data_IF_925741578081
#
_entry.id   IF_925741578081
#
_cell.length_a   1.000
_cell.length_b   1.000
_cell.length_c   1.000
_cell.angle_alpha   90.00
_cell.angle_beta   90.00
_cell.angle_gamma   90.00
#
_symmetry.space_group_name_H-M   'P 1'
#
loop_
_entity.id
_entity.type
_entity.pdbx_description
1 polymer ?
#
# COMPACT_ATOMS: atom_id res chain seq x y z
N UNK A 1 12.56 7.46 -17.71
CA UNK A 1 12.16 7.01 -16.17
C UNK A 1 10.91 6.33 -16.54
N UNK A 2 10.41 5.51 -15.50
CA UNK A 2 9.40 4.82 -15.30
C UNK A 2 7.94 5.70 -15.25
N UNK A 3 6.81 5.44 -15.76
CA UNK A 3 5.44 6.29 -15.76
C UNK A 3 4.55 5.56 -15.08
N UNK A 4 3.85 5.74 -14.23
CA UNK A 4 2.60 5.02 -14.34
C UNK A 4 0.97 5.60 -14.32
N UNK A 5 0.18 5.54 -15.26
CA UNK A 5 -0.65 6.00 -15.81
C UNK A 5 -1.94 5.18 -14.97
N UNK A 6 -2.88 6.50 -13.85
CA UNK A 6 -3.99 6.07 -13.44
C UNK A 6 -4.84 7.07 -13.44
N UNK A 7 -6.55 6.45 -13.50
CA UNK A 7 -7.61 7.36 -13.87
C UNK A 7 -7.65 8.11 -12.67
N UNK A 8 -8.22 9.20 -12.89
CA UNK A 8 -8.26 10.02 -11.82
C UNK A 8 -9.33 9.62 -11.03
N UNK A 9 -9.16 10.11 -9.80
CA UNK A 9 -10.23 9.40 -8.45
C UNK A 9 -11.68 10.95 -8.79
N UNK A 10 -12.78 10.54 -8.43
CA UNK A 10 -13.51 11.94 -7.62
C UNK A 10 -14.19 12.22 -6.54
N UNK A 11 -12.70 11.75 -5.53
CA UNK A 11 -13.13 11.38 -3.98
C UNK A 11 -13.33 12.74 -3.25
N UNK A 12 -12.43 13.92 -3.87
CA UNK A 12 -12.48 15.17 -2.93
C UNK A 12 -14.27 15.49 -3.00
N UNK A 13 -15.05 15.19 -4.37
CA UNK A 13 -16.52 15.76 -4.54
C UNK A 13 -17.16 14.19 -3.36
N UNK A 14 -16.93 13.34 -3.08
CA UNK A 14 -17.51 12.49 -2.40
C UNK A 14 -17.13 12.86 -0.86
N UNK A 15 -16.25 13.06 -0.94
CA UNK A 15 -15.87 13.05 0.15
C UNK A 15 -16.83 14.92 1.10
N UNK A 16 -16.90 15.85 0.71
CA UNK A 16 -17.56 16.78 0.89
C UNK A 16 -19.05 16.57 1.05
N UNK A 17 -19.76 15.46 1.02
CA UNK A 17 -20.68 14.64 1.54
C UNK A 17 -20.82 14.64 3.37
N UNK A 18 -20.10 14.39 3.53
CA UNK A 18 -20.05 13.65 4.64
C UNK A 18 -19.03 14.70 5.96
N UNK A 19 -19.42 15.16 7.13
CA UNK A 19 -18.72 16.22 8.04
C UNK A 19 -17.42 15.41 8.08
N UNK A 20 -16.72 16.28 8.30
CA UNK A 20 -15.01 15.69 8.22
C UNK A 20 -14.63 16.31 10.04
N UNK A 21 -13.65 15.14 10.39
CA UNK A 21 -13.13 15.80 11.60
C UNK A 21 -11.71 16.34 11.48
N UNK A 22 -11.39 17.27 11.88
CA UNK A 22 -9.87 17.62 11.49
C UNK A 22 -9.28 17.14 12.18
N UNK A 23 -7.73 17.14 11.28
CA UNK A 23 -6.86 16.75 12.17
C UNK A 23 -6.16 17.36 13.28
N UNK A 24 -5.65 16.59 14.23
CA UNK A 24 -4.43 17.64 15.10
C UNK A 24 -3.68 17.15 15.06
N UNK A 25 -3.15 15.84 14.65
CA UNK A 25 -1.43 15.48 14.71
C UNK A 25 -1.30 14.86 12.90
N UNK A 26 -0.44 15.17 12.86
CA UNK A 26 -0.04 14.64 10.69
C UNK A 26 -0.38 12.40 10.99
N UNK A 27 -0.74 12.28 9.90
CA UNK A 27 -1.04 10.78 9.85
C UNK A 27 -0.20 10.16 8.49
N UNK A 28 0.50 9.29 8.43
CA UNK A 28 1.30 8.98 7.54
C UNK A 28 1.39 7.47 7.51
N UNK A 29 0.38 7.45 6.12
CA UNK A 29 0.32 6.20 5.56
C UNK A 29 1.22 5.31 4.93
N UNK A 30 2.26 4.84 5.78
CA UNK A 30 2.98 3.51 5.13
C UNK A 30 2.79 2.79 4.66
N UNK A 31 3.45 2.31 3.63
CA UNK A 31 3.59 0.67 2.81
C UNK A 31 4.16 0.45 2.00
N UNK A 32 4.60 -0.96 2.09
CA UNK A 32 4.85 -1.57 0.99
C UNK A 32 4.34 -1.42 -0.17
N UNK A 33 5.21 -0.93 -1.45
CA UNK A 33 4.49 -0.87 -3.11
C UNK A 33 3.78 -1.88 -3.35
N UNK A 34 2.69 -2.06 -3.53
CA UNK A 34 1.73 -2.61 -4.38
C UNK A 34 0.60 -3.77 -2.80
N UNK A 35 1.08 -3.01 -2.10
CA UNK A 35 0.39 -3.87 -1.02
C UNK A 35 -1.46 -3.23 -0.80
N UNK A 36 -1.48 -2.46 -1.43
CA UNK A 36 -2.90 -1.79 -1.30
C UNK A 36 -3.06 -0.19 -1.11
N UNK A 37 -2.20 0.59 -1.02
CA UNK A 37 -1.73 1.76 -0.36
C UNK A 37 -2.82 2.59 -1.10
N UNK A 38 -3.51 2.38 -2.25
CA UNK A 38 -4.26 3.12 -3.25
C UNK A 38 -5.57 3.26 -1.68
N UNK A 39 -5.91 1.61 -1.47
CA UNK A 39 -7.38 1.45 -0.77
C UNK A 39 -7.50 1.98 0.42
N UNK A 40 -5.78 1.79 1.07
CA UNK A 40 -6.16 2.68 2.53
C UNK A 40 -6.27 3.87 2.46
N UNK A 41 -5.43 4.65 1.69
CA UNK A 41 -5.25 5.81 1.28
C UNK A 41 -6.86 6.57 0.95
N UNK A 42 -7.60 5.90 -0.02
CA UNK A 42 -8.62 6.45 -0.60
C UNK A 42 -10.00 5.99 0.55
N UNK A 43 -10.10 5.29 1.63
CA UNK A 43 -10.65 5.16 2.59
C UNK A 43 -10.32 6.36 3.39
N UNK A 44 -9.21 6.16 4.02
CA UNK A 44 -8.74 7.10 4.68
C UNK A 44 -9.15 8.79 4.65
N UNK A 45 -8.95 9.02 2.89
CA UNK A 45 -9.36 10.51 2.92
C UNK A 45 -10.96 10.67 2.98
N UNK A 46 -11.74 9.66 3.28
CA UNK A 46 -13.46 9.73 3.49
C UNK A 46 -13.31 10.52 4.65
N UNK A 47 -12.66 10.28 5.61
CA UNK A 47 -12.51 10.90 7.13
C UNK A 47 -11.84 12.48 7.57
N UNK A 48 -10.90 12.72 6.76
CA UNK A 48 -10.16 13.75 6.57
C UNK A 48 -10.69 14.55 5.76
N UNK A 49 -11.15 16.40 6.22
CA UNK A 49 -11.44 17.29 5.29
C UNK A 49 -10.11 17.17 4.12
N UNK A 50 -10.66 17.60 2.93
CA UNK A 50 -10.03 17.54 1.37
C UNK A 50 -8.47 18.46 1.76
N UNK A 51 -8.74 20.04 2.52
CA UNK A 51 -7.56 20.75 2.54
C UNK A 51 -6.65 20.15 3.61
N UNK A 52 -6.95 19.05 4.36
CA UNK A 52 -5.71 18.25 5.21
C UNK A 52 -5.50 17.33 4.50
N UNK A 53 -5.94 16.68 3.13
CA UNK A 53 -5.27 15.41 2.56
C UNK A 53 -3.85 16.30 1.59
N UNK A 54 -2.98 15.41 1.59
CA UNK A 54 -1.42 15.48 1.06
C UNK A 54 -2.09 15.70 -0.47
N UNK A 55 -1.66 16.79 -1.47
CA UNK A 55 -2.40 16.89 -2.94
C UNK A 55 -1.11 16.24 -3.85
N UNK A 56 0.47 16.28 -3.15
CA UNK A 56 1.53 15.76 -4.06
C UNK A 56 1.68 14.53 -4.06
N UNK A 57 2.60 13.88 -4.67
CA UNK A 57 2.97 12.23 -4.71
C UNK A 57 3.16 11.36 -3.31
N UNK A 58 3.00 10.09 -4.06
CA UNK A 58 3.45 9.06 -2.86
C UNK A 58 4.96 9.68 -2.31
N UNK A 59 5.13 10.10 -1.06
CA UNK A 59 6.60 10.17 -0.13
C UNK A 59 7.27 8.83 -0.11
N UNK A 60 8.76 9.07 -0.80
CA UNK A 60 9.57 7.77 -1.26
C UNK A 60 10.96 8.79 -0.33
N UNK A 61 11.99 7.37 -0.21
CA UNK A 61 13.49 8.05 0.42
C UNK A 61 13.95 8.75 -0.79
N UNK A 62 13.96 8.82 -1.96
CA UNK A 62 14.32 9.95 -2.74
C UNK A 62 13.57 11.46 -2.86
N UNK A 63 12.40 11.12 -2.68
CA UNK A 63 11.86 12.80 -2.53
C UNK A 63 11.23 13.51 -1.25
N UNK A 64 11.27 12.64 -0.52
CA UNK A 64 11.29 12.90 1.39
C UNK A 64 11.02 14.63 1.36
N UNK A 65 12.51 14.68 0.88
CA UNK A 65 12.85 16.28 1.38
C UNK A 65 12.48 17.31 1.02
N UNK A 66 11.82 17.35 -0.34
CA UNK A 66 10.94 17.65 -0.91
C UNK A 66 9.49 17.65 -0.44
N UNK A 67 8.81 16.93 0.98
CA UNK A 67 7.76 16.81 1.17
C UNK A 67 7.76 16.66 2.80
N UNK A 68 8.52 17.18 3.27
CA UNK A 68 8.25 17.92 4.90
C UNK A 68 7.59 18.22 5.35
N UNK A 69 6.72 19.13 4.50
CA UNK A 69 5.36 19.83 5.07
C UNK A 69 4.75 18.57 5.28
N UNK A 70 4.58 17.77 4.99
CA UNK A 70 3.47 16.37 4.98
C UNK A 70 3.08 16.10 6.54
N UNK A 71 4.76 16.57 7.03
CA UNK A 71 4.98 15.98 8.33
C UNK A 71 4.76 17.36 9.43
N UNK A 72 4.56 17.86 9.29
CA UNK A 72 4.23 19.24 9.71
C UNK A 72 3.58 19.49 11.20
N UNK A 73 3.74 19.40 12.50
CA UNK A 73 2.68 19.95 13.31
C UNK A 73 1.56 20.64 13.62
N UNK A 74 1.77 21.73 12.83
CA UNK A 74 2.03 22.96 13.06
C UNK A 74 0.55 23.35 11.66
N UNK A 75 0.33 22.27 10.82
CA UNK A 75 -0.37 22.18 9.60
C UNK A 75 -0.64 20.38 9.53
N UNK A 76 -1.35 20.05 10.32
CA UNK A 76 -1.51 18.90 10.29
C UNK A 76 -2.25 17.88 9.04
N UNK A 77 -1.41 17.16 8.17
CA UNK A 77 -1.77 16.39 6.53
C UNK A 77 -2.23 14.90 7.30
N UNK A 78 -3.04 14.59 6.25
CA UNK A 78 -3.25 13.12 6.28
C UNK A 78 -2.23 12.90 4.67
N UNK A 79 -1.11 12.14 4.97
CA UNK A 79 -0.22 11.89 4.13
C UNK A 79 0.15 10.64 3.62
N UNK A 80 0.72 9.84 2.30
CA UNK A 80 1.23 8.22 1.97
C UNK A 80 2.29 8.58 1.58
N UNK A 81 2.86 7.00 1.44
CA UNK A 81 4.23 6.67 1.18
C UNK A 81 4.52 5.45 1.25
N UNK A 82 5.55 5.54 0.82
CA UNK A 82 6.44 3.89 0.29
C UNK A 82 7.69 4.47 0.88
N UNK A 83 8.19 4.60 2.60
CA UNK A 83 9.28 5.05 2.97
C UNK A 83 9.93 4.11 3.65
N UNK A 84 11.29 3.81 3.42
CA UNK A 84 12.20 3.37 3.99
C UNK A 84 12.45 3.51 5.14
N UNK A 85 12.74 2.60 6.32
CA UNK A 85 12.87 2.83 7.97
C UNK A 85 14.71 3.31 7.59
N UNK A 86 14.40 4.85 7.73
CA UNK A 86 15.82 5.84 7.84
C UNK A 86 16.25 6.43 8.59
N UNK A 87 17.26 7.10 9.20
CA UNK A 87 17.22 8.20 9.87
C UNK A 87 16.49 9.35 9.86
N UNK A 88 16.42 9.67 8.66
CA UNK A 88 15.70 10.91 8.24
C UNK A 88 14.44 10.40 8.06
N UNK A 89 13.79 9.58 7.95
CA UNK A 89 12.77 8.82 7.92
C UNK A 89 11.73 8.60 9.08
N UNK A 90 12.63 8.34 10.00
CA UNK A 90 12.23 8.06 11.49
C UNK A 90 12.14 9.57 12.52
N UNK A 91 12.92 10.46 12.32
CA UNK A 91 13.23 11.80 12.84
C UNK A 91 11.97 12.61 12.04
N UNK A 92 11.61 12.39 10.69
CA UNK A 92 11.17 13.44 10.16
C UNK A 92 9.77 13.07 9.93
N UNK A 93 9.48 12.07 10.45
CA UNK A 93 7.68 11.69 10.65
C UNK A 93 7.41 11.15 12.00
N UNK A 94 8.45 11.59 12.79
CA UNK A 94 8.41 11.82 14.25
C UNK A 94 7.08 12.19 15.19
N UNK A 95 6.60 13.14 14.10
CA UNK A 95 5.41 14.45 14.67
C UNK A 95 4.07 13.44 14.26
N UNK A 96 4.48 12.39 13.35
CA UNK A 96 3.04 11.76 12.67
C UNK A 96 2.76 10.33 13.49
N UNK A 97 1.53 10.06 13.47
CA UNK A 97 0.57 9.13 13.42
C UNK A 97 1.06 7.90 12.50
N UNK A 98 1.65 7.05 12.63
CA UNK A 98 2.07 6.38 11.30
C UNK A 98 2.10 5.17 11.21
N UNK A 99 1.15 4.30 10.10
CA UNK A 99 0.21 3.52 10.00
C UNK A 99 0.98 2.69 8.85
N UNK A 100 1.30 1.16 9.23
CA UNK A 100 2.70 0.34 8.50
C UNK A 100 1.66 -0.44 7.70
N UNK A 101 1.28 -0.57 6.66
CA UNK A 101 0.38 -1.48 5.56
C UNK A 101 1.53 -2.34 4.89
N UNK A 102 1.14 -3.66 4.80
CA UNK A 102 2.03 -4.34 4.42
C UNK A 102 1.20 -5.95 3.82
N UNK A 103 1.20 -6.90 3.12
CA UNK A 103 0.87 -7.79 2.25
C UNK A 103 1.96 -9.16 2.61
N UNK A 104 0.91 -10.12 2.51
CA UNK A 104 1.66 -11.31 2.61
C UNK A 104 2.50 -11.27 1.51
N UNK A 105 4.08 -11.74 1.11
CA UNK A 105 5.00 -11.54 0.64
C UNK A 105 4.74 -12.86 -0.85
N UNK A 106 3.96 -13.88 -0.61
CA UNK A 106 3.74 -14.66 -1.52
C UNK A 106 2.58 -14.06 -2.60
N UNK A 107 1.40 -13.68 -2.28
CA UNK A 107 0.59 -12.34 -3.02
C UNK A 107 1.16 -11.09 -3.47
N UNK A 108 2.11 -10.64 -3.17
CA UNK A 108 2.74 -9.26 -3.11
C UNK A 108 3.46 -9.88 -4.53
N UNK A 109 4.07 -11.01 -4.35
CA UNK A 109 4.86 -11.37 -5.74
C UNK A 109 4.43 -11.47 -7.25
N UNK A 110 3.09 -11.81 -7.30
CA UNK A 110 1.64 -11.66 -8.11
C UNK A 110 1.38 -10.51 -8.08
N UNK A 111 1.02 -9.79 -7.57
CA UNK A 111 0.56 -7.91 -7.23
C UNK A 111 1.65 -7.42 -8.68
N UNK A 112 2.93 -7.69 -8.24
CA UNK A 112 4.21 -7.00 -8.52
C UNK A 112 3.84 -7.26 -9.88
N UNK A 113 4.02 -8.96 -9.99
CA UNK A 113 4.14 -9.33 -11.68
C UNK A 113 3.32 -8.71 -12.48
N UNK A 114 1.84 -8.78 -12.13
CA UNK A 114 0.83 -8.42 -12.79
C UNK A 114 0.90 -6.88 -13.11
N UNK A 115 1.10 -6.09 -12.56
CA UNK A 115 1.92 -4.52 -12.23
C UNK A 115 2.61 -4.49 -13.33
N UNK A 116 3.82 -4.98 -13.91
CA UNK A 116 4.95 -4.66 -14.33
C UNK A 116 4.68 -5.18 -15.82
N UNK A 117 3.63 -5.75 -15.92
CA UNK A 117 3.22 -6.30 -17.71
C UNK A 117 1.79 -6.06 -18.03
N UNK A 118 1.44 -4.69 -16.93
CA UNK A 118 0.28 -4.12 -17.08
C UNK A 118 0.17 -2.63 -17.61
N UNK A 119 -0.22 -2.16 -18.90
CA UNK A 119 -0.42 -0.90 -19.62
C UNK A 119 0.23 -0.14 -18.45
N UNK A 120 -0.71 0.09 -17.53
CA UNK A 120 -0.49 1.26 -16.28
C UNK A 120 0.70 1.43 -16.21
N UNK A 121 1.75 0.70 -16.27
CA UNK A 121 3.07 0.83 -16.02
C UNK A 121 4.03 1.46 -17.81
N UNK A 122 4.53 2.09 -17.77
CA UNK A 122 5.56 1.83 -18.35
C UNK A 122 6.51 2.87 -18.09
N UNK A 123 8.24 1.63 -18.60
CA UNK A 123 9.35 1.97 -18.47
C UNK A 123 10.47 0.66 -19.00
N UNK A 124 11.85 0.80 -17.94
CA UNK A 124 12.31 -0.10 -18.51
C UNK A 124 12.38 -1.51 -18.76
N UNK A 125 11.43 -1.92 -17.92
CA UNK A 125 10.93 -3.64 -18.09
C UNK A 125 9.88 -3.59 -19.36
N UNK A 126 9.64 -2.66 -20.41
CA UNK A 126 8.66 -2.82 -21.14
C UNK A 126 9.25 -3.60 -22.15
N UNK A 127 10.01 -4.58 -22.53
CA UNK A 127 10.60 -5.66 -23.22
C UNK A 127 10.13 -6.66 -22.85
N UNK A 128 9.62 -6.97 -21.60
CA UNK A 128 9.13 -7.74 -20.99
C UNK A 128 7.81 -7.99 -20.92
N UNK A 129 6.98 -7.49 -21.68
CA UNK A 129 5.42 -7.59 -22.06
C UNK A 129 5.63 -8.17 -23.62
N UNK A 130 6.15 -8.04 -24.29
CA UNK A 130 6.46 -8.70 -25.47
C UNK A 130 6.26 -10.36 -26.20
N UNK A 131 5.74 -10.78 -24.71
CA UNK A 131 5.36 -12.36 -24.86
C UNK A 131 6.68 -13.15 -24.67
N UNK A 132 7.69 -13.30 -24.41
CA UNK A 132 9.31 -13.84 -24.99
C UNK A 132 9.39 -14.56 -23.02
N UNK A 133 8.90 -14.08 -22.15
CA UNK A 133 8.58 -14.70 -20.53
C UNK A 133 7.80 -15.86 -20.79
N UNK A 134 7.72 -16.93 -20.18
CA UNK A 134 6.70 -17.22 -19.72
C UNK A 134 6.40 -16.96 -18.21
N UNK A 135 5.24 -17.08 -17.89
CA UNK A 135 4.51 -16.82 -16.12
C UNK A 135 5.64 -17.28 -14.91
N UNK A 136 6.36 -18.22 -15.48
CA UNK A 136 6.86 -18.74 -14.46
C UNK A 136 8.06 -18.35 -13.98
N UNK A 137 8.58 -17.75 -15.12
CA UNK A 137 10.01 -16.89 -15.09
C UNK A 137 9.85 -15.39 -14.82
N UNK A 138 8.55 -14.55 -14.92
CA UNK A 138 8.37 -13.33 -14.56
C UNK A 138 7.99 -13.37 -13.29
N UNK A 139 7.94 -14.22 -12.52
CA UNK A 139 7.12 -14.83 -10.98
C UNK A 139 8.35 -14.67 -10.38
N UNK A 140 9.61 -15.45 -11.02
CA UNK A 140 10.90 -16.04 -10.29
C UNK A 140 11.87 -14.68 -10.35
N UNK A 141 11.62 -13.53 -11.67
CA UNK A 141 12.31 -12.23 -11.83
C UNK A 141 11.43 -11.38 -10.46
N UNK A 142 10.53 -11.30 -10.25
CA UNK A 142 9.11 -10.37 -8.96
C UNK A 142 10.11 -10.92 -7.62
N UNK A 143 10.15 -12.47 -7.43
CA UNK A 143 11.31 -12.66 -5.90
C UNK A 143 11.91 -12.18 -6.30
N UNK A 144 12.87 -12.51 -7.07
CA UNK A 144 15.33 -12.24 -7.29
C UNK A 144 15.18 -10.75 -7.50
N UNK A 145 14.06 -9.97 -8.19
CA UNK A 145 14.47 -8.46 -9.00
C UNK A 145 15.18 -8.88 -10.12
N UNK A 146 15.70 -7.75 -10.90
CA UNK A 146 15.94 -7.36 -11.85
C UNK A 146 17.21 -7.01 -11.90
N UNK A 147 18.38 -7.39 -11.87
CA UNK A 147 19.32 -6.86 -11.79
C UNK A 147 19.57 -5.19 -12.31
N UNK A 148 19.64 -4.31 -11.26
CA UNK A 148 20.18 -2.65 -11.99
C UNK A 148 18.52 -2.60 -12.67
N UNK A 149 17.66 -3.19 -12.46
CA UNK A 149 16.22 -2.50 -13.07
C UNK A 149 15.11 -2.60 -12.04
N UNK A 150 15.10 -3.79 -11.36
CA UNK A 150 14.06 -3.54 -10.36
C UNK A 150 14.85 -4.60 -8.86
N UNK A 151 14.50 -3.64 -7.80
CA UNK A 151 14.85 -4.37 -6.74
C UNK A 151 14.39 -5.69 -6.40
N UNK A 152 15.01 -6.38 -5.49
CA UNK A 152 14.48 -8.10 -4.92
C UNK A 152 13.24 -7.92 -4.14
N UNK A 153 12.58 -8.70 -3.88
CA UNK A 153 10.97 -9.03 -2.58
C UNK A 153 12.19 -8.42 -1.29
N UNK A 154 13.49 -9.01 -0.97
CA UNK A 154 14.15 -8.72 0.21
C UNK A 154 14.48 -7.45 -0.21
N UNK A 155 14.75 -6.65 -1.08
CA UNK A 155 15.13 -5.30 -0.55
C UNK A 155 13.96 -4.56 -0.62
N UNK A 156 13.05 -4.98 -0.69
CA UNK A 156 11.55 -3.95 -0.89
C UNK A 156 11.14 -4.16 0.39
N UNK A 157 10.56 -5.28 1.34
CA UNK A 157 10.91 -5.68 2.11
C UNK A 157 11.54 -5.38 3.43
N UNK A 158 12.38 -5.47 3.30
CA UNK A 158 13.56 -5.27 4.41
C UNK A 158 13.33 -4.05 4.80
N UNK A 159 13.43 -2.81 4.43
CA UNK A 159 13.44 -1.13 4.67
C UNK A 159 11.93 -0.88 4.50
N UNK A 160 11.30 -1.12 3.71
CA UNK A 160 9.40 -0.46 3.67
C UNK A 160 8.54 -1.20 4.92
N UNK A 161 9.40 -2.59 5.55
CA UNK A 161 8.41 -3.75 6.22
C UNK A 161 9.27 -3.74 7.75
N UNK A 162 9.86 -4.58 7.36
CA UNK A 162 10.89 -5.50 8.35
C UNK A 162 11.36 -4.54 9.51
N UNK A 163 12.44 -3.75 8.77
CA UNK A 163 12.79 -2.70 9.59
C UNK A 163 11.59 -1.88 10.58
N UNK A 164 10.72 -1.08 9.61
CA UNK A 164 9.31 -0.45 10.37
C UNK A 164 8.77 -1.26 11.81
N UNK A 165 8.93 -2.68 11.58
CA UNK A 165 8.20 -3.40 12.49
C UNK A 165 9.09 -3.28 13.92
N UNK A 166 10.19 -2.93 14.15
CA UNK A 166 11.12 -2.11 15.19
C UNK A 166 11.04 -1.23 15.08
N UNK A 167 9.91 0.07 14.82
CA UNK A 167 9.80 0.90 15.03
C UNK A 167 8.68 1.54 15.38
N UNK A 168 8.02 3.10 15.90
CA UNK A 168 7.13 3.56 15.89
C UNK A 168 6.03 3.48 14.86
N UNK A 169 5.56 2.66 14.93
CA UNK A 169 4.48 2.60 13.96
C UNK A 169 3.06 1.10 14.53
N UNK A 170 1.72 1.55 13.69
CA UNK A 170 0.78 0.71 13.64
C UNK A 170 1.07 -0.46 12.53
N UNK A 171 1.24 -1.46 12.68
CA UNK A 171 1.23 -2.38 11.58
C UNK A 171 -0.52 -3.01 10.94
N UNK A 172 -0.99 -2.97 10.01
CA UNK A 172 -1.94 -3.32 9.60
C UNK A 172 -1.25 -4.54 8.19
N UNK A 173 -2.27 -5.60 8.29
CA UNK A 173 -2.28 -6.62 6.87
C UNK A 173 -3.13 -6.18 5.80
N UNK A 174 -2.65 -6.16 4.80
CA UNK A 174 -3.55 -5.73 3.64
C UNK A 174 -5.12 -6.96 3.37
N UNK A 175 -4.60 -8.07 3.89
CA UNK A 175 -5.39 -9.01 3.83
C UNK A 175 -6.41 -8.77 5.19
N UNK A 176 -6.69 -8.37 6.10
CA UNK A 176 -7.28 -7.96 7.25
C UNK A 176 -8.27 -6.60 6.52
N UNK A 177 -7.37 -6.10 6.01
CA UNK A 177 -8.19 -4.90 5.51
C UNK A 177 -9.19 -4.91 4.39
N UNK A 178 -8.78 -6.23 3.36
CA UNK A 178 -9.81 -6.64 2.61
C UNK A 178 -10.88 -7.37 3.30
N UNK A 179 -10.35 -7.91 4.33
CA UNK A 179 -11.91 -8.70 4.99
C UNK A 179 -12.73 -7.68 5.62
N UNK A 180 -11.67 -7.00 6.25
CA UNK A 180 -12.55 -5.87 6.87
C UNK A 180 -13.51 -5.01 5.58
N UNK A 181 -13.31 -4.72 4.39
CA UNK A 181 -14.02 -4.10 3.57
C UNK A 181 -14.98 -4.96 2.94
N UNK A 182 -14.64 -6.12 2.82
CA UNK A 182 -15.71 -7.59 2.43
C UNK A 182 -16.74 -7.97 3.44
N UNK A 183 -16.61 -7.41 4.67
CA UNK A 183 -18.03 -7.51 4.96
C UNK A 183 -17.87 -6.65 6.66
N UNK A 184 -18.26 -5.28 6.35
CA UNK A 184 -19.21 -3.96 6.55
C UNK A 184 -19.54 -4.15 8.24
N UNK A 185 -20.73 -5.48 7.65
CA UNK A 185 -21.49 -5.21 8.76
C UNK A 185 -21.22 -5.95 9.85
N UNK A 186 -19.89 -6.89 10.14
CA UNK A 186 -19.62 -7.89 10.91
C UNK A 186 -19.08 -7.06 12.22
N UNK A 187 -18.99 -7.65 13.41
CA UNK A 187 -18.05 -6.65 14.50
C UNK A 187 -16.67 -6.88 14.45
N UNK A 188 -16.35 -7.90 13.32
CA UNK A 188 -14.61 -8.05 13.09
C UNK A 188 -14.29 -6.95 12.69
N UNK A 189 -15.17 -6.07 11.27
CA UNK A 189 -14.83 -5.06 10.23
C UNK A 189 -14.76 -3.77 11.54
N UNK A 190 -15.89 -3.64 12.42
CA UNK A 190 -15.98 -2.85 13.08
C UNK A 190 -14.93 -2.86 14.04
N UNK A 191 -14.26 -3.45 14.66
CA UNK A 191 -13.12 -3.39 15.69
C UNK A 191 -11.77 -2.92 15.07
N UNK A 192 -11.59 -3.80 13.98
CA UNK A 192 -10.37 -3.16 12.57
C UNK A 192 -10.62 -2.06 12.35
N UNK A 193 -11.80 -1.10 12.09
CA UNK A 193 -11.50 0.17 11.71
C UNK A 193 -11.56 1.68 13.08
N UNK A 194 -11.91 0.16 13.97
CA UNK A 194 -11.98 1.28 15.59
C UNK A 194 -10.53 1.44 16.16
N UNK A 195 -9.93 0.18 15.92
CA UNK A 195 -8.42 0.02 16.42
C UNK A 195 -7.11 0.48 14.99
N UNK A 196 -8.00 0.56 13.86
CA UNK A 196 -7.14 1.33 12.63
C UNK A 196 -7.28 2.99 12.70
N UNK A 197 -8.56 3.45 13.42
CA UNK A 197 -9.14 5.14 13.59
C UNK A 197 -8.50 5.77 15.38
N UNK A 198 -7.95 4.77 15.75
CA UNK A 198 -7.75 4.99 16.81
C UNK A 198 -6.08 5.26 17.03
N UNK A 199 -5.61 4.12 16.28
CA UNK A 199 -3.92 4.58 15.80
C UNK A 199 -3.39 5.63 15.00
N UNK A 200 -4.58 6.13 14.08
CA UNK A 200 -4.79 7.51 13.65
C UNK A 200 -4.88 8.71 13.82
N UNK A 201 -5.44 8.34 15.69
CA UNK A 201 -6.25 9.96 16.19
C UNK A 201 -7.32 10.39 15.99
N UNK A 202 -7.92 9.24 15.03
CA UNK A 202 -9.08 9.79 14.62
C UNK A 202 -10.20 9.46 15.04
N UNK A 203 -11.86 9.51 15.42
CA UNK A 203 -12.80 9.37 15.59
C UNK A 203 -13.66 8.32 14.62
N UNK A 204 -14.05 7.09 15.32
CA UNK A 204 -15.24 6.48 13.96
C UNK A 204 -16.28 7.05 13.98
N UNK A 205 -16.75 7.37 13.23
CA UNK A 205 -17.95 8.49 12.99
C UNK A 205 -19.26 6.92 12.98
N UNK A 206 -20.57 7.50 13.34
CA UNK A 206 -21.59 6.63 13.08
C UNK A 206 -21.83 6.10 11.15
N UNK A 207 -21.58 6.82 10.52
CA UNK A 207 -21.77 6.83 9.01
C UNK A 207 -20.50 6.22 8.47
N UNK A 208 -19.10 5.87 9.55
CA UNK A 208 -18.05 5.00 8.68
C UNK A 208 -18.07 4.02 7.62
N UNK A 209 -19.25 3.02 7.87
CA UNK A 209 -19.48 1.68 6.81
C UNK A 209 -19.91 2.90 5.77
N UNK A 210 -20.52 3.37 5.15
CA UNK A 210 -20.48 4.40 4.19
C UNK A 210 -19.53 5.07 3.80
N UNK A 211 -18.58 5.51 4.40
CA UNK A 211 -17.39 6.42 4.04
C UNK A 211 -16.31 5.06 3.30
N UNK A 212 -16.50 4.24 4.07
CA UNK A 212 -15.72 3.02 3.98
C UNK A 212 -16.11 2.25 2.19
N UNK A 213 -16.95 2.22 2.24
CA UNK A 213 -17.48 1.91 0.86
C UNK A 213 -17.34 2.44 -0.39
N UNK A 214 -17.58 3.70 -0.17
CA UNK A 214 -17.25 4.95 -1.22
C UNK A 214 -15.70 5.16 -1.34
N UNK A 215 -14.65 4.90 -0.44
CA UNK A 215 -13.31 5.17 -0.23
C UNK A 215 -12.66 3.85 -0.68
N UNK A 216 -13.77 2.78 -0.77
CA UNK A 216 -13.14 1.28 -1.18
C UNK A 216 -13.68 0.77 -2.34
N UNK A 217 -14.51 1.80 -2.81
CA UNK A 217 -15.20 0.65 -4.27
C UNK A 217 -13.81 1.36 -5.28
N UNK A 218 -14.01 -0.18 -6.18
CA UNK A 218 -12.78 -0.54 -7.33
C UNK A 218 -12.42 0.62 -8.47
N UNK A 219 -13.74 1.61 -8.93
CA UNK A 219 -13.68 2.48 -9.75
C UNK A 219 -13.12 3.42 -8.73
N UNK A 220 -12.66 4.09 -8.31
CA UNK A 220 -12.11 4.86 -8.04
C UNK A 220 -10.36 4.57 -7.22
N UNK A 221 -10.06 3.47 -8.09
CA UNK A 221 -8.90 3.16 -7.49
C UNK A 221 -7.74 2.23 -8.91
N UNK A 222 -7.51 3.31 -10.05
CA UNK A 222 -6.66 2.65 -11.23
C UNK A 222 -5.87 1.68 -11.19
N UNK A 223 -5.12 1.17 -9.92
CA UNK A 223 -4.32 0.38 -9.74
C UNK A 223 -5.18 -1.41 -9.05
N UNK A 224 -6.13 -1.21 -8.95
CA UNK A 224 -6.92 -2.24 -8.60
C UNK A 224 -6.49 -3.35 -9.60
N UNK A 225 -7.11 -4.86 -9.30
CA UNK A 225 -6.28 -5.57 -10.41
C UNK A 225 -7.48 -6.08 -11.10
N UNK A 226 -8.60 -5.80 -10.68
CA UNK A 226 -9.43 -5.39 -11.93
C UNK A 226 -9.50 -4.09 -13.14
N UNK A 227 -9.05 -3.29 -12.80
CA UNK A 227 -8.30 -1.94 -13.64
C UNK A 227 -7.12 -1.92 -14.22
N UNK A 228 -6.49 -3.27 -13.69
CA UNK A 228 -5.00 -3.87 -14.88
C UNK A 228 -5.72 -3.96 -16.23
N UNK A 229 -5.54 -3.74 -17.37
CA UNK A 229 -5.41 -3.93 -18.88
C UNK A 229 -4.01 -4.39 -19.65
N UNK A 230 -3.98 -4.82 -20.27
CA UNK A 230 -3.07 -5.44 -21.30
C UNK A 230 -2.25 -6.36 -21.22
N UNK A 231 -2.55 -7.49 -20.06
CA UNK A 231 -1.48 -8.26 -19.24
C UNK A 231 -1.72 -9.54 -20.23
N UNK A 232 -1.52 -9.88 -21.43
CA UNK A 232 -1.36 -10.84 -22.44
C UNK A 232 -0.20 -11.94 -21.76
N UNK A 233 -0.25 -12.27 -20.21
CA UNK A 233 0.63 -13.39 -19.93
C UNK A 233 -0.64 -14.02 -18.85
N UNK A 234 -0.92 -14.98 -19.15
CA UNK A 234 -1.93 -15.89 -18.09
C UNK A 234 -0.85 -16.05 -16.57
N UNK A 235 -0.95 -15.40 -15.56
CA UNK A 235 -0.75 -15.28 -14.31
C UNK A 235 -2.04 -15.72 -13.44
N UNK A 236 -0.96 -16.92 -12.22
CA UNK A 236 -2.08 -18.02 -11.51
C UNK A 236 -2.63 -17.22 -10.85
N UNK A 237 -4.15 -17.61 -9.89
CA UNK A 237 -4.09 -16.71 -9.04
C UNK A 237 -3.69 -16.84 -7.13
N UNK A 238 -2.65 -17.94 -7.38
CA UNK A 238 -1.17 -18.04 -6.28
C UNK A 238 -0.37 -18.74 -6.47
N UNK A 239 0.86 -18.84 -6.11
CA UNK A 239 1.58 -19.17 -6.12
C UNK A 239 1.94 -20.67 -5.99
N UNK A 240 2.90 -20.94 -7.32
CA UNK A 240 3.25 -22.40 -7.19
C UNK A 240 3.58 -22.79 -5.85
N UNK A 241 4.00 -24.26 -5.28
CA UNK A 241 5.09 -24.45 -3.95
C UNK A 241 6.17 -24.51 -4.60
N UNK A 242 6.50 -24.61 -5.65
CA UNK A 242 7.89 -24.14 -5.90
C UNK A 242 8.53 -22.89 -5.85
N UNK A 243 7.18 -21.74 -6.52
CA UNK A 243 7.65 -19.92 -6.19
C UNK A 243 7.44 -20.43 -4.93
N UNK A 244 6.91 -20.90 -4.06
CA UNK A 244 6.35 -20.31 -2.32
C UNK A 244 8.00 -20.71 -1.70
N UNK A 245 8.55 -22.13 -1.91
CA UNK A 245 9.93 -22.18 -1.86
C UNK A 245 10.69 -21.27 -2.01
N UNK A 246 10.73 -20.89 -3.43
CA UNK A 246 12.16 -19.70 -3.59
C UNK A 246 11.55 -18.74 -2.87
N UNK A 247 10.77 -18.04 -2.31
CA UNK A 247 10.17 -16.83 -1.75
C UNK A 247 10.70 -17.32 -0.41
N UNK A 248 10.70 -18.35 0.42
CA UNK A 248 11.01 -18.55 1.50
C UNK A 248 13.00 -18.63 1.90
N UNK A 249 13.28 -19.33 0.55
CA UNK A 249 14.80 -19.32 0.35
C UNK A 249 14.96 -18.14 -0.07
N UNK A 250 14.69 -16.85 -0.67
CA UNK A 250 15.07 -15.58 -0.35
C UNK A 250 14.92 -14.53 0.37
N UNK A 251 13.90 -14.88 0.82
CA UNK A 251 13.50 -14.14 2.60
C UNK A 251 12.92 -14.95 3.66
N UNK A 252 14.50 -15.31 4.24
CA UNK A 252 13.85 -17.04 5.23
C UNK A 252 13.22 -15.78 6.74
N UNK A 253 12.14 -16.77 7.05
CA UNK A 253 11.03 -15.99 8.02
C UNK A 253 10.54 -14.61 7.69
N UNK A 254 10.51 -14.51 6.68
CA UNK A 254 9.86 -13.04 6.84
C UNK A 254 8.33 -13.26 6.62
N UNK A 255 7.53 -14.17 6.34
CA UNK A 255 5.96 -14.06 6.37
C UNK A 255 5.98 -14.67 8.08
N UNK A 256 6.51 -15.27 8.72
CA UNK A 256 6.53 -15.26 10.37
C UNK A 256 6.48 -14.01 10.86
N UNK A 257 7.34 -13.26 10.56
CA UNK A 257 7.99 -11.76 11.03
C UNK A 257 6.51 -11.07 11.36
N UNK A 258 5.81 -10.95 9.73
CA UNK A 258 4.70 -10.38 9.57
C UNK A 258 3.14 -11.05 9.99
N UNK A 259 3.35 -11.88 10.34
CA UNK A 259 2.30 -12.60 10.81
C UNK A 259 1.58 -13.03 10.25
N UNK A 260 1.83 -14.38 8.94
CA UNK A 260 1.46 -15.59 8.29
C UNK A 260 1.74 -16.72 8.45
N UNK A 261 2.64 -16.77 9.37
CA UNK A 261 3.33 -18.29 9.38
C UNK A 261 2.38 -19.18 10.48
N UNK A 262 1.89 -19.91 10.42
CA UNK A 262 1.24 -20.65 11.57
C UNK A 262 2.31 -20.65 12.58
N UNK A 263 1.60 -20.56 14.14
CA UNK A 263 1.75 -20.76 15.41
C UNK A 263 2.64 -21.98 16.09
#
# INVERSE_FOLDING_TARGET
MASIWVKSDNLDEANGRFEQTRLEVPVFLNSVPKSGSHLLRNIMRMFVPVEQQYKADFIQWANMQQHLKAFDPANPMLSWGHLFLADASAIETAPARRILLYRDPYDWVLARARFFVSDQFSGNLDHIKGGKLSADELITMMIFGLPGKAPSLRDIYEMNAAAWLGARCYPIRFEDLREAVGDLASKRAEGFFESLFDASGLALPEDWRERVAVGSAPENSGTARENLTGIGLDLPDELSARHKALVDYHVPGLRHLLGYGEA
#
